data_IF_733099347562
#
_entry.id   IF_733099347562
#
_cell.length_a   1.000
_cell.length_b   1.000
_cell.length_c   1.000
_cell.angle_alpha   90.00
_cell.angle_beta   90.00
_cell.angle_gamma   90.00
#
_symmetry.space_group_name_H-M   'P 1'
#
loop_
_entity.id
_entity.type
_entity.pdbx_description
1 polymer ?
#
# COMPACT_ATOMS: atom_id res chain seq x y z
N UNK A 1 -0.51 4.95 -7.66
CA UNK A 1 -1.72 4.47 -7.47
C UNK A 1 -3.11 4.34 -8.27
N UNK A 2 -3.48 3.51 -8.27
CA UNK A 2 -4.76 2.76 -9.01
C UNK A 2 -6.47 3.44 -8.36
N UNK A 3 -7.17 3.26 -9.30
CA UNK A 3 -8.35 3.40 -9.30
C UNK A 3 -9.09 1.88 -9.32
N UNK A 4 -9.84 1.68 -8.36
CA UNK A 4 -11.18 1.08 -8.18
C UNK A 4 -12.56 0.93 -8.97
N UNK A 5 -13.12 0.38 -9.48
CA UNK A 5 -14.05 0.11 -10.35
C UNK A 5 -15.63 0.34 -9.90
N UNK A 6 -15.67 0.22 -8.41
CA UNK A 6 -17.09 0.05 -7.69
C UNK A 6 -17.19 1.68 -7.33
N UNK A 7 -18.39 2.44 -7.55
CA UNK A 7 -18.61 3.47 -6.92
C UNK A 7 -18.19 4.82 -7.69
N UNK A 8 -17.36 4.72 -8.29
CA UNK A 8 -16.63 6.16 -8.59
C UNK A 8 -15.58 6.97 -8.24
N UNK A 9 -14.76 7.48 -8.77
CA UNK A 9 -13.56 7.95 -8.60
C UNK A 9 -12.94 7.69 -7.53
N UNK A 10 -12.78 7.02 -6.76
CA UNK A 10 -12.15 5.72 -5.07
C UNK A 10 -10.88 5.03 -5.75
N UNK A 11 -9.57 5.10 -5.23
CA UNK A 11 -8.63 4.77 -5.59
C UNK A 11 -7.29 4.71 -4.03
N UNK A 12 -6.50 3.98 -4.37
CA UNK A 12 -5.45 4.73 -3.29
C UNK A 12 -3.91 3.47 -3.70
N UNK A 13 -3.30 3.44 -2.66
CA UNK A 13 -1.79 2.70 -2.81
C UNK A 13 -2.03 1.30 -3.65
N UNK A 14 -1.06 0.88 -4.39
CA UNK A 14 -1.29 -0.40 -5.17
C UNK A 14 -0.26 -0.89 -5.78
N UNK A 15 -0.09 -2.31 -5.54
CA UNK A 15 1.69 -3.15 -5.74
C UNK A 15 1.21 -3.80 -6.82
N UNK A 16 2.36 -3.97 -7.72
CA UNK A 16 2.16 -4.23 -9.57
C UNK A 16 3.79 -5.29 -8.89
N UNK A 17 3.48 -6.60 -9.56
CA UNK A 17 4.88 -7.60 -10.20
C UNK A 17 5.61 -6.32 -10.88
N UNK A 18 6.75 -5.88 -10.48
CA UNK A 18 8.18 -5.86 -10.93
C UNK A 18 8.99 -6.10 -10.70
N UNK A 19 9.60 -6.50 -11.82
CA UNK A 19 11.03 -7.49 -11.42
C UNK A 19 12.11 -5.92 -11.08
N UNK A 20 13.07 -6.23 -10.25
CA UNK A 20 14.40 -5.71 -9.63
C UNK A 20 13.71 -4.72 -9.16
N UNK A 21 12.36 -4.02 -8.48
CA UNK A 21 12.24 -3.18 -7.83
C UNK A 21 11.79 -4.10 -6.16
N UNK A 22 12.03 -3.02 -5.43
CA UNK A 22 11.61 -3.28 -3.82
C UNK A 22 10.60 -2.37 -3.05
N UNK A 23 9.58 -2.69 -2.46
CA UNK A 23 8.51 -1.98 -1.96
C UNK A 23 9.06 -2.16 -0.18
N UNK A 24 9.38 -1.22 0.62
CA UNK A 24 9.52 -1.27 2.08
C UNK A 24 8.43 -1.23 2.56
N UNK A 25 7.96 -1.91 3.16
CA UNK A 25 6.65 -1.52 4.18
C UNK A 25 6.82 -2.05 5.95
N UNK A 26 6.09 -2.20 6.59
CA UNK A 26 6.26 -2.41 7.91
C UNK A 26 5.30 -3.96 8.05
N UNK A 27 5.75 -4.82 8.83
CA UNK A 27 4.86 -6.10 9.69
C UNK A 27 4.46 -5.86 10.66
N UNK A 28 2.70 -6.05 11.17
CA UNK A 28 1.91 -5.99 12.01
C UNK A 28 1.65 -7.44 12.02
N UNK A 29 1.79 -7.78 13.58
CA UNK A 29 0.76 -8.32 14.28
C UNK A 29 -0.18 -8.42 15.04
N UNK A 30 -0.99 -9.03 14.27
CA UNK A 30 -2.71 -9.04 14.97
C UNK A 30 -3.49 -10.21 14.59
N UNK A 31 -4.37 -9.95 15.85
CA UNK A 31 -5.62 -11.10 15.52
C UNK A 31 -6.28 -11.17 14.47
N UNK A 32 -7.41 -12.20 14.62
CA UNK A 32 -8.70 -12.34 13.09
C UNK A 32 -9.61 -11.36 13.29
N UNK A 33 -9.71 -10.60 14.36
CA UNK A 33 -10.60 -10.26 14.97
C UNK A 33 -10.30 -8.51 14.23
N UNK A 34 -9.11 -7.94 14.51
CA UNK A 34 -8.24 -6.97 13.72
C UNK A 34 -8.34 -6.76 12.28
N UNK A 35 -7.78 -8.39 11.95
CA UNK A 35 -7.84 -8.12 10.51
C UNK A 35 -9.00 -8.31 9.62
N UNK A 36 -9.91 -8.85 10.31
CA UNK A 36 -11.53 -8.74 10.07
C UNK A 36 -12.17 -7.07 9.89
N UNK A 37 -11.33 -6.06 10.44
CA UNK A 37 -11.95 -4.94 10.68
C UNK A 37 -10.79 -4.20 9.87
N UNK A 38 -9.95 -4.49 9.32
CA UNK A 38 -9.18 -3.71 8.19
C UNK A 38 -9.29 -4.41 6.97
N UNK A 39 -9.79 -5.61 6.98
CA UNK A 39 -10.33 -5.71 5.71
C UNK A 39 -12.31 -5.10 5.24
N UNK A 40 -12.73 -5.19 6.35
CA UNK A 40 -14.27 -4.12 6.48
C UNK A 40 -13.58 -2.44 5.91
N UNK A 41 -12.32 -2.30 6.29
CA UNK A 41 -11.99 -0.43 5.98
C UNK A 41 -11.60 -0.60 4.93
N UNK A 42 -10.63 -1.87 4.09
CA UNK A 42 -10.47 -1.83 2.82
C UNK A 42 -11.39 -2.00 2.27
N UNK A 43 -12.47 -2.36 2.38
CA UNK A 43 -13.30 -2.44 1.11
C UNK A 43 -13.37 -4.24 0.79
N UNK A 44 -12.82 -5.08 1.53
CA UNK A 44 -12.69 -6.52 0.34
C UNK A 44 -14.04 -7.21 0.43
N UNK A 45 -14.89 -7.17 1.01
CA UNK A 45 -16.04 -7.81 0.84
C UNK A 45 -17.09 -7.09 0.21
N UNK A 46 -16.78 -5.59 -0.42
CA UNK A 46 -16.95 -4.62 -1.60
C UNK A 46 -16.02 -4.51 -2.84
N UNK A 47 -15.07 -5.88 -2.80
CA UNK A 47 -14.20 -5.88 -4.10
C UNK A 47 -13.16 -4.40 -4.60
N UNK A 48 -13.47 -3.44 -3.42
CA UNK A 48 -12.36 -2.41 -3.47
C UNK A 48 -10.92 -2.46 -3.55
N UNK A 49 -10.72 -3.80 -2.70
CA UNK A 49 -9.33 -4.42 -2.35
C UNK A 49 -9.29 -5.81 -2.29
N UNK A 50 -8.07 -6.44 -2.33
CA UNK A 50 -8.05 -7.93 -2.29
C UNK A 50 -7.06 -8.14 -1.00
N UNK A 51 -7.23 -9.55 -0.50
CA UNK A 51 -5.64 -10.04 0.35
C UNK A 51 -5.17 -10.94 -0.77
N UNK A 52 -3.64 -10.32 -0.49
CA UNK A 52 -2.74 -11.63 -1.19
C UNK A 52 -1.69 -12.19 -0.36
N UNK A 53 -1.72 -13.20 0.12
CA UNK A 53 -0.49 -13.74 0.84
C UNK A 53 1.10 -13.28 0.40
N UNK A 54 2.01 -12.74 0.82
CA UNK A 54 3.45 -12.74 0.09
C UNK A 54 4.34 -12.78 1.60
N UNK A 55 5.75 -13.32 0.75
CA UNK A 55 6.81 -13.38 1.45
C UNK A 55 7.57 -12.34 1.41
N UNK A 56 7.93 -11.86 2.98
CA UNK A 56 8.74 -10.62 2.86
C UNK A 56 10.43 -11.11 3.78
N UNK A 57 11.10 -10.30 3.20
CA UNK A 57 12.36 -10.24 3.69
C UNK A 57 12.73 -9.05 4.57
N UNK A 58 12.80 -9.52 6.51
CA UNK A 58 13.24 -8.66 7.35
C UNK A 58 14.15 -7.94 7.14
N UNK A 59 14.39 -7.19 7.97
CA UNK A 59 15.94 -6.29 7.71
C UNK A 59 16.96 -7.05 8.50
N UNK A 60 16.72 -8.31 9.47
CA UNK A 60 17.72 -9.22 9.66
C UNK A 60 17.79 -10.25 9.00
N UNK A 61 17.02 -10.01 7.51
CA UNK A 61 17.35 -11.03 6.41
C UNK A 61 16.14 -12.10 6.49
N UNK A 62 15.54 -12.58 7.67
CA UNK A 62 14.61 -13.05 7.65
C UNK A 62 13.60 -13.50 6.45
N UNK A 63 12.71 -14.36 6.43
CA UNK A 63 11.79 -14.47 5.58
C UNK A 63 10.47 -14.60 6.03
N UNK A 64 9.07 -13.99 5.92
CA UNK A 64 8.17 -13.98 6.77
C UNK A 64 7.15 -13.95 5.89
N UNK A 65 6.24 -14.73 6.39
CA UNK A 65 4.89 -14.68 5.65
C UNK A 65 4.02 -13.78 6.23
N UNK A 66 3.12 -13.27 4.75
CA UNK A 66 2.36 -12.21 5.68
C UNK A 66 1.12 -11.69 4.55
N UNK A 67 0.10 -11.01 5.33
CA UNK A 67 -1.23 -10.53 4.29
C UNK A 67 -0.76 -9.52 3.73
N UNK A 68 -1.31 -8.95 2.75
CA UNK A 68 -1.22 -7.47 2.85
C UNK A 68 -2.31 -6.67 1.57
N UNK A 69 -2.63 -5.90 0.77
CA UNK A 69 -4.04 -6.03 -0.52
C UNK A 69 -3.98 -5.41 -1.01
N UNK A 70 -3.94 -5.68 -2.16
CA UNK A 70 -3.85 -4.81 -3.79
C UNK A 70 -5.31 -4.87 -4.54
N UNK A 71 -5.47 -3.85 -5.21
CA UNK A 71 -6.92 -3.67 -6.42
C UNK A 71 -6.70 -4.82 -7.28
N UNK A 72 -7.85 -5.26 -7.39
CA UNK A 72 -8.17 -7.12 -8.06
C UNK A 72 -8.23 -6.35 -9.58
N UNK A 73 -8.85 -5.69 -9.93
CA UNK A 73 -8.85 -4.86 -11.29
C UNK A 73 -9.10 -3.60 -11.38
N UNK A 74 -7.84 -2.79 -11.59
CA UNK A 74 -7.86 -1.49 -11.35
C UNK A 74 -8.18 -0.86 -12.60
N UNK A 75 -8.87 0.06 -12.43
CA UNK A 75 -9.68 1.09 -13.57
C UNK A 75 -8.77 1.63 -14.38
N UNK A 76 -8.00 2.08 -13.96
CA UNK A 76 -6.78 3.54 -14.51
C UNK A 76 -5.90 4.03 -13.31
N UNK A 77 -5.16 4.77 -13.34
CA UNK A 77 -4.34 5.81 -12.41
C UNK A 77 -5.17 6.84 -11.64
N UNK A 78 -5.17 6.48 -10.62
CA UNK A 78 -5.57 7.44 -9.38
C UNK A 78 -4.76 8.65 -8.88
N UNK A 79 -5.19 9.75 -8.95
CA UNK A 79 -4.54 10.68 -8.25
C UNK A 79 -4.96 11.12 -6.74
N UNK A 80 -4.25 10.55 -5.59
CA UNK A 80 -4.91 10.32 -4.63
C UNK A 80 -4.30 12.35 -3.84
N UNK A 81 -5.24 12.65 -3.25
CA UNK A 81 -4.76 14.02 -2.42
C UNK A 81 -4.06 14.17 -0.98
N UNK A 82 -3.33 15.43 -1.25
CA UNK A 82 -2.20 15.61 -0.09
C UNK A 82 -2.90 15.34 1.29
N UNK A 83 -4.07 14.79 1.44
CA UNK A 83 -4.32 14.30 3.04
C UNK A 83 -4.22 12.67 2.93
N UNK A 84 -4.82 12.32 1.83
CA UNK A 84 -4.51 10.70 1.93
C UNK A 84 -3.01 10.32 2.07
N UNK A 85 -1.69 10.76 1.33
CA UNK A 85 -0.31 11.03 0.94
C UNK A 85 0.17 11.06 2.39
N UNK A 86 -0.44 11.85 3.04
CA UNK A 86 0.64 12.65 3.84
C UNK A 86 0.45 11.85 5.33
N UNK A 87 -0.03 11.15 5.64
CA UNK A 87 0.48 9.89 6.65
C UNK A 87 1.23 8.89 6.03
N UNK A 88 1.21 8.77 4.99
CA UNK A 88 2.26 7.47 4.63
C UNK A 88 3.46 8.61 4.40
N UNK A 89 3.94 9.24 4.11
CA UNK A 89 5.05 9.89 3.94
C UNK A 89 5.59 9.91 5.47
N UNK A 90 4.65 10.28 6.26
CA UNK A 90 4.93 10.67 7.52
C UNK A 90 5.70 8.72 8.46
N UNK A 91 4.31 8.21 7.99
CA UNK A 91 4.95 6.56 8.63
C UNK A 91 6.34 6.11 8.03
N UNK A 92 6.38 6.62 6.70
CA UNK A 92 7.66 5.88 6.10
C UNK A 92 9.24 6.55 6.74
N UNK A 93 8.98 8.18 7.02
CA UNK A 93 10.25 8.56 7.50
C UNK A 93 9.79 8.15 9.28
N UNK A 94 9.30 7.74 9.73
CA UNK A 94 9.17 7.84 11.37
C UNK A 94 9.69 6.65 11.70
N UNK A 95 9.78 5.55 10.56
CA UNK A 95 10.13 3.93 10.68
C UNK A 95 11.12 3.61 10.23
N UNK A 96 12.10 4.92 9.83
CA UNK A 96 13.54 4.85 9.60
C UNK A 96 14.02 3.55 8.38
N UNK A 97 12.92 3.76 7.44
CA UNK A 97 13.00 3.13 5.75
C UNK A 97 14.13 3.74 5.23
N UNK A 98 14.68 2.56 4.26
CA UNK A 98 15.94 3.38 3.50
C UNK A 98 15.55 4.85 3.21
N UNK A 99 16.83 5.75 3.09
CA UNK A 99 16.85 6.94 2.89
C UNK A 99 16.45 6.84 1.22
N UNK A 100 16.94 6.13 0.53
CA UNK A 100 16.64 6.16 -1.35
C UNK A 100 15.55 5.20 -1.07
N UNK A 101 15.11 4.45 -0.10
CA UNK A 101 13.25 4.40 -0.40
C UNK A 101 12.47 5.43 -0.12
N UNK A 102 12.61 6.57 0.84
CA UNK A 102 11.98 7.73 1.23
C UNK A 102 12.33 8.02 0.14
N UNK A 103 13.13 8.66 -0.64
CA UNK A 103 13.22 9.74 -1.38
C UNK A 103 12.71 9.04 -2.70
N UNK A 104 12.21 7.99 -3.09
CA UNK A 104 11.66 7.08 -4.30
C UNK A 104 10.20 7.88 -4.45
N UNK A 105 9.69 7.05 -3.19
CA UNK A 105 8.54 7.46 -2.45
C UNK A 105 8.17 8.80 -2.23
N UNK A 106 8.90 9.87 -2.27
CA UNK A 106 8.02 11.08 -2.36
C UNK A 106 8.69 11.83 -3.59
N UNK A 107 9.47 11.06 -4.50
CA UNK A 107 9.28 11.49 -6.20
C UNK A 107 7.79 10.31 -6.37
N UNK A 108 7.61 9.71 -6.21
CA UNK A 108 6.07 9.21 -6.64
C UNK A 108 5.17 10.06 -6.13
N UNK A 109 4.99 10.20 -5.10
CA UNK A 109 3.86 11.47 -4.35
C UNK A 109 4.14 12.66 -5.34
N UNK A 110 4.99 13.09 -5.30
CA UNK A 110 4.70 14.33 -6.07
C UNK A 110 4.22 14.38 -7.40
N UNK A 111 4.85 13.01 -8.07
CA UNK A 111 4.13 13.21 -9.39
C UNK A 111 2.94 12.32 -9.42
N UNK A 112 2.10 11.97 -8.32
CA UNK A 112 0.92 11.89 -8.12
C UNK A 112 -0.28 12.37 -7.77
N UNK A 113 0.02 13.30 -7.04
CA UNK A 113 -0.77 14.20 -6.45
C UNK A 113 -1.07 15.48 -7.23
N UNK A 114 -2.69 15.43 -7.17
CA UNK A 114 -3.14 16.50 -7.62
C UNK A 114 -2.06 18.21 -7.29
N UNK A 115 -1.91 19.10 -8.14
CA UNK A 115 -1.23 20.51 -7.80
C UNK A 115 -1.97 21.29 -6.86
#
# INVERSE_FOLDING_TARGET
FAAHGLGGSGGGCHLLPETGHIVHGLIYEMDDTTLAQLDDISGVGQGMYQQIAVTVTTASGEAVEAITYVIPSPIGAFQPSAAYVRPILAGARATGLPADYIAELDALVASSVAP
#
